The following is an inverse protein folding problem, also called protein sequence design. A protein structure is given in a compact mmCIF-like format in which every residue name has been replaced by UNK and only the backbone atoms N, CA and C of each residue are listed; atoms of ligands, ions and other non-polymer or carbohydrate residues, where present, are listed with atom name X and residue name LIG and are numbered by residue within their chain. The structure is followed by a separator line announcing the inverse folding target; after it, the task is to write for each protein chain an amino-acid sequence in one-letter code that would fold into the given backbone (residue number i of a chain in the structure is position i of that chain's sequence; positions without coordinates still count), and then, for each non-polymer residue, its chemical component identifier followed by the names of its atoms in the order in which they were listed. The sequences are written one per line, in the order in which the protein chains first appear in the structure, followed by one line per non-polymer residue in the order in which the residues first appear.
data_IF_883665579667
#
_entry.id   IF_883665579667
#
_cell.length_a   1.000
_cell.length_b   1.000
_cell.length_c   1.000
_cell.angle_alpha   90.00
_cell.angle_beta   90.00
_cell.angle_gamma   90.00
#
_symmetry.space_group_name_H-M   'P 1'
#
loop_
_entity.id
_entity.type
_entity.pdbx_description
1 polymer ?
#
# COMPACT_ATOMS: atom_id res chain seq x y z
N UNK A 1 -37.24 -37.30 13.81
CA UNK A 1 -35.72 -37.93 14.01
C UNK A 1 -35.09 -37.07 13.63
N UNK A 2 -34.16 -37.56 15.05
CA UNK A 2 -33.43 -36.44 14.99
C UNK A 2 -31.80 -37.37 14.86
N UNK A 3 -31.11 -36.98 13.86
CA UNK A 3 -29.62 -37.46 13.90
C UNK A 3 -28.50 -36.49 14.70
N UNK A 4 -27.85 -36.76 15.80
CA UNK A 4 -27.56 -35.98 16.63
C UNK A 4 -26.36 -36.63 15.79
N UNK A 5 -25.26 -35.08 15.72
CA UNK A 5 -23.72 -35.26 15.48
C UNK A 5 -22.86 -36.06 16.41
N UNK A 6 -22.32 -37.02 16.55
CA UNK A 6 -21.34 -37.53 17.22
C UNK A 6 -20.09 -36.43 17.65
N UNK A 7 -19.62 -35.37 18.33
CA UNK A 7 -18.75 -34.97 18.71
C UNK A 7 -17.31 -35.29 18.52
N UNK A 8 -17.32 -36.56 19.05
CA UNK A 8 -16.16 -37.32 19.31
C UNK A 8 -15.28 -37.53 18.23
N UNK A 9 -15.71 -37.32 16.98
CA UNK A 9 -14.95 -37.92 15.74
C UNK A 9 -14.16 -36.89 14.95
N UNK A 10 -14.64 -35.38 15.17
CA UNK A 10 -13.61 -33.98 15.08
C UNK A 10 -12.75 -33.70 16.11
N UNK A 11 -12.62 -34.12 16.79
CA UNK A 11 -11.06 -34.25 17.72
C UNK A 11 -9.47 -35.11 17.25
N UNK A 12 -10.11 -35.89 15.93
CA UNK A 12 -8.58 -36.72 15.29
C UNK A 12 -7.78 -35.53 14.18
N UNK A 13 -8.49 -34.74 13.66
CA UNK A 13 -7.88 -33.91 12.87
C UNK A 13 -6.81 -32.50 13.64
N UNK A 14 -7.07 -32.45 14.91
CA UNK A 14 -5.96 -31.27 16.08
C UNK A 14 -4.64 -31.88 16.13
N UNK A 15 -3.83 -32.38 15.61
CA UNK A 15 -2.69 -32.86 16.05
C UNK A 15 -1.23 -31.77 15.38
N UNK A 16 -1.37 -30.87 16.73
CA UNK A 16 0.20 -29.77 16.54
C UNK A 16 1.23 -30.72 16.42
N UNK A 17 1.80 -30.50 14.84
CA UNK A 17 3.39 -30.78 14.83
C UNK A 17 4.14 -30.48 15.72
N UNK A 18 4.86 -31.61 16.97
CA UNK A 18 6.12 -31.33 17.76
C UNK A 18 7.11 -30.32 16.37
N UNK A 19 7.25 -29.29 16.75
CA UNK A 19 8.89 -28.47 16.06
C UNK A 19 10.00 -28.74 16.96
N UNK A 20 10.86 -29.57 16.78
CA UNK A 20 12.35 -29.20 17.47
C UNK A 20 13.07 -27.74 16.98
N UNK A 21 13.50 -27.18 18.38
CA UNK A 21 14.33 -26.50 18.65
C UNK A 21 15.70 -26.22 18.13
N UNK A 22 16.41 -26.29 17.06
CA UNK A 22 17.43 -26.11 17.24
C UNK A 22 18.17 -25.34 18.25
N UNK A 23 19.70 -26.00 18.95
CA UNK A 23 20.01 -25.58 19.59
C UNK A 23 20.68 -24.16 19.57
N UNK A 24 20.89 -23.55 20.93
CA UNK A 24 21.81 -22.85 21.82
C UNK A 24 23.23 -22.78 20.98
N UNK A 25 23.78 -21.83 19.80
CA UNK A 25 24.80 -20.91 19.98
C UNK A 25 25.81 -20.14 20.93
N UNK A 26 26.04 -20.30 22.01
CA UNK A 26 26.53 -19.00 22.51
C UNK A 26 28.23 -19.11 22.17
N UNK A 27 28.35 -18.34 21.55
CA UNK A 27 29.88 -17.75 20.96
C UNK A 27 29.99 -16.10 21.55
N UNK A 28 31.25 -16.43 22.54
CA UNK A 28 31.25 -16.19 22.95
C UNK A 28 32.72 -14.90 22.68
N UNK A 29 32.31 -13.50 22.52
CA UNK A 29 33.07 -12.18 21.68
C UNK A 29 33.73 -11.65 22.43
N UNK A 30 35.20 -12.35 23.01
CA UNK A 30 35.94 -11.49 23.65
C UNK A 30 36.93 -10.30 22.80
N UNK A 31 36.30 -8.77 23.98
CA UNK A 31 37.07 -7.72 23.59
C UNK A 31 38.21 -7.52 23.28
N UNK A 32 39.14 -7.00 22.30
CA UNK A 32 40.36 -6.60 22.26
C UNK A 32 40.15 -5.00 22.43
N UNK A 33 40.93 -4.87 23.13
CA UNK A 33 41.60 -3.48 24.02
C UNK A 33 42.09 -3.41 22.90
N UNK A 34 42.24 -1.96 22.37
CA UNK A 34 43.06 -1.31 21.60
C UNK A 34 43.68 -0.38 22.24
N UNK A 35 44.63 -0.58 22.45
CA UNK A 35 45.76 0.66 22.74
C UNK A 35 45.82 1.89 22.30
N UNK A 36 45.49 3.12 23.37
CA UNK A 36 45.71 4.49 22.53
C UNK A 36 46.86 4.67 22.06
N UNK A 37 46.98 4.96 20.76
CA UNK A 37 48.01 5.94 20.14
C UNK A 37 48.11 7.32 20.23
N UNK A 38 49.17 8.02 20.54
CA UNK A 38 48.43 9.74 20.61
C UNK A 38 48.29 10.59 19.09
N UNK A 39 47.21 10.89 18.84
CA UNK A 39 46.83 11.80 17.80
C UNK A 39 47.85 12.93 17.46
N UNK A 40 48.70 13.39 17.21
CA UNK A 40 49.24 14.30 17.14
C UNK A 40 48.53 15.92 16.59
N UNK A 41 47.97 16.69 17.33
CA UNK A 41 46.93 17.98 16.91
C UNK A 41 47.57 18.41 15.62
N UNK A 42 47.21 19.06 14.20
CA UNK A 42 47.01 19.91 13.63
C UNK A 42 47.46 21.23 13.77
N UNK A 43 48.53 21.60 13.55
CA UNK A 43 48.96 23.23 13.61
C UNK A 43 47.38 23.91 13.04
N UNK A 44 46.55 24.40 13.84
CA UNK A 44 45.78 25.39 13.57
C UNK A 44 46.21 27.05 13.12
N UNK A 45 46.80 26.92 12.39
CA UNK A 45 47.06 28.70 11.48
C UNK A 45 46.16 29.35 11.88
N UNK A 46 46.18 30.32 12.64
CA UNK A 46 45.37 31.21 12.50
C UNK A 46 44.74 32.23 11.62
N UNK A 47 43.97 32.02 10.98
CA UNK A 47 43.37 32.58 10.14
C UNK A 47 42.74 33.95 10.81
N UNK A 48 43.13 35.03 10.33
CA UNK A 48 43.03 36.19 10.92
C UNK A 48 41.40 36.48 10.56
N UNK A 49 41.28 37.55 11.65
CA UNK A 49 39.99 37.83 12.10
C UNK A 49 39.18 38.88 10.66
N UNK A 50 38.54 38.01 10.12
CA UNK A 50 37.85 38.70 8.96
C UNK A 50 36.72 39.39 9.48
N UNK A 51 36.38 40.59 9.21
CA UNK A 51 35.92 41.35 10.31
C UNK A 51 34.38 40.92 9.40
N UNK A 52 32.93 40.56 10.03
CA UNK A 52 32.08 39.95 9.02
C UNK A 52 30.91 41.32 8.70
N UNK A 53 31.11 41.49 7.27
CA UNK A 53 30.45 42.69 6.53
C UNK A 53 28.82 42.47 7.11
N UNK A 54 28.44 43.16 6.91
CA UNK A 54 27.12 43.88 7.87
C UNK A 54 25.75 43.10 6.60
N UNK A 55 25.17 42.57 7.05
CA UNK A 55 23.81 41.36 6.18
C UNK A 55 23.71 42.69 4.88
N UNK A 56 23.35 43.61 4.97
CA UNK A 56 22.76 44.75 4.14
C UNK A 56 23.74 44.99 3.25
N UNK A 57 25.07 45.04 3.16
CA UNK A 57 25.99 45.01 2.41
C UNK A 57 27.01 44.09 1.47
N UNK A 58 25.65 42.91 1.56
CA UNK A 58 25.95 41.56 1.06
C UNK A 58 24.55 40.82 0.41
N UNK A 59 23.50 41.74 1.00
CA UNK A 59 22.28 41.50 0.06
C UNK A 59 21.81 42.15 -1.55
N UNK A 60 21.30 41.79 -2.22
CA UNK A 60 20.88 42.53 -3.38
C UNK A 60 19.68 42.64 -3.37
N UNK A 61 19.28 43.70 -4.74
CA UNK A 61 17.72 43.92 -4.57
C UNK A 61 16.88 43.32 -4.81
N UNK A 62 17.02 42.02 -4.44
CA UNK A 62 15.88 40.53 -4.64
C UNK A 62 15.58 40.07 -2.92
N UNK A 63 16.44 40.55 -2.05
CA UNK A 63 16.36 39.87 -0.57
C UNK A 63 16.37 38.91 -0.07
N UNK A 64 17.04 37.77 -0.96
CA UNK A 64 17.21 36.47 -1.28
C UNK A 64 18.64 36.40 -0.49
N UNK A 65 18.86 35.43 0.43
CA UNK A 65 20.02 35.16 1.28
C UNK A 65 20.57 33.68 -0.12
N UNK A 66 21.21 34.09 -0.44
CA UNK A 66 21.78 33.06 -1.53
C UNK A 66 23.36 32.52 -1.21
N UNK A 67 24.15 31.67 -1.98
CA UNK A 67 25.74 31.43 -1.25
C UNK A 67 26.25 32.58 -2.18
N UNK A 68 26.06 33.45 -2.61
CA UNK A 68 27.05 34.53 -2.36
C UNK A 68 26.75 35.61 -1.95
N UNK A 69 25.66 35.65 -1.33
CA UNK A 69 25.79 36.42 0.19
C UNK A 69 26.59 36.06 1.61
N UNK A 70 26.69 34.74 1.72
CA UNK A 70 27.33 33.70 2.50
C UNK A 70 28.48 34.08 2.31
N UNK A 71 29.14 34.01 1.20
CA UNK A 71 30.70 34.05 0.84
C UNK A 71 30.70 35.52 0.74
N UNK A 72 30.07 36.61 0.28
CA UNK A 72 30.46 38.43 0.90
C UNK A 72 30.60 38.70 2.21
N UNK A 73 29.98 37.78 3.35
CA UNK A 73 30.30 38.11 4.55
C UNK A 73 30.95 37.07 5.66
N UNK A 74 31.13 35.88 5.04
CA UNK A 74 31.90 34.68 5.63
C UNK A 74 33.11 34.47 5.31
N UNK A 75 33.32 34.75 3.72
CA UNK A 75 34.27 34.52 3.18
C UNK A 75 33.94 32.94 2.06
N UNK A 76 35.14 32.67 1.10
CA UNK A 76 35.44 31.38 0.56
C UNK A 76 35.41 30.44 1.55
N UNK A 77 34.32 29.46 2.10
CA UNK A 77 33.79 28.62 2.94
C UNK A 77 34.85 27.37 1.87
N UNK A 78 36.07 27.08 2.83
CA UNK A 78 36.49 25.56 2.00
C UNK A 78 35.34 24.66 1.51
N UNK A 79 34.89 24.75 0.34
CA UNK A 79 33.95 23.47 0.18
C UNK A 79 34.96 22.12 0.71
N UNK A 80 34.68 21.03 1.37
CA UNK A 80 35.28 19.80 2.20
C UNK A 80 35.40 19.55 0.37
N UNK A 81 36.19 19.03 -0.02
CA UNK A 81 37.09 17.97 -0.88
C UNK A 81 36.41 16.72 -0.68
N UNK A 82 34.75 16.97 -0.43
CA UNK A 82 34.24 15.13 -0.44
C UNK A 82 34.65 14.75 -1.69
N UNK A 83 35.48 14.60 -2.32
CA UNK A 83 35.67 13.13 -3.18
C UNK A 83 34.62 12.69 -2.83
N UNK A 84 33.72 12.88 -3.84
CA UNK A 84 32.77 11.78 -4.07
C UNK A 84 32.47 10.82 -4.07
N UNK A 85 32.96 10.26 -2.62
CA UNK A 85 32.60 8.90 -1.98
C UNK A 85 30.71 8.35 -2.10
N UNK A 86 30.62 8.48 -3.59
CA UNK A 86 29.27 8.17 -3.78
C UNK A 86 28.73 7.68 -2.35
N UNK A 87 27.92 7.81 -1.65
CA UNK A 87 27.28 7.95 -0.35
C UNK A 87 26.15 6.51 -0.53
N UNK A 88 27.23 5.78 -0.08
CA UNK A 88 26.78 3.85 -0.79
C UNK A 88 25.81 4.04 0.54
N UNK A 89 24.74 4.15 -0.16
CA UNK A 89 23.12 4.09 0.94
C UNK A 89 23.57 2.51 1.43
N UNK A 90 22.37 2.50 2.52
CA UNK A 90 22.40 1.30 3.35
C UNK A 90 21.94 -0.41 1.96
N UNK A 91 22.15 -0.06 0.72
CA UNK A 91 21.14 -0.77 -0.52
C UNK A 91 22.11 -0.74 -1.15
N UNK A 92 22.66 -2.53 -1.56
CA UNK A 92 23.67 -2.77 -2.48
C UNK A 92 22.88 -2.44 -3.61
N UNK A 93 24.21 -1.51 -4.28
CA UNK A 93 24.26 -1.37 -5.97
C UNK A 93 23.54 -2.31 -6.63
N UNK A 94 23.46 -3.99 -6.36
CA UNK A 94 22.70 -4.64 -7.15
C UNK A 94 21.83 -5.09 -6.53
N UNK A 95 21.32 -4.80 -5.43
CA UNK A 95 19.82 -4.97 -5.07
C UNK A 95 18.79 -3.36 -5.37
N UNK A 96 19.59 -2.61 -5.61
CA UNK A 96 18.91 -1.61 -6.63
C UNK A 96 18.71 -1.49 -7.91
N UNK A 97 19.54 -2.24 -8.66
CA UNK A 97 19.99 -2.75 -10.11
C UNK A 97 18.15 -3.81 -10.22
N UNK A 98 18.28 -4.58 -9.17
CA UNK A 98 17.49 -5.59 -9.10
C UNK A 98 15.81 -5.25 -9.02
N UNK A 99 15.84 -4.28 -8.35
CA UNK A 99 14.39 -3.34 -7.86
C UNK A 99 13.82 -2.79 -9.03
N UNK A 100 14.72 -1.93 -9.52
CA UNK A 100 14.70 -0.86 -10.43
C UNK A 100 14.23 -1.99 -12.01
N UNK A 101 14.68 -3.13 -12.02
CA UNK A 101 14.39 -3.62 -13.28
C UNK A 101 13.04 -4.29 -12.97
N UNK A 102 12.80 -5.21 -11.67
CA UNK A 102 11.51 -5.48 -10.96
C UNK A 102 10.50 -4.38 -11.21
N UNK A 103 10.97 -3.20 -11.03
CA UNK A 103 9.16 -2.37 -11.17
C UNK A 103 9.11 -2.12 -12.93
N UNK A 104 9.33 -2.60 -13.58
CA UNK A 104 8.99 -2.49 -15.12
C UNK A 104 8.13 -3.79 -15.22
N UNK A 105 8.86 -4.74 -14.27
CA UNK A 105 7.93 -6.08 -14.23
C UNK A 105 7.17 -6.33 -13.49
N UNK A 106 6.31 -5.08 -12.99
CA UNK A 106 5.46 -5.54 -12.02
C UNK A 106 3.98 -5.57 -13.20
N UNK A 107 3.93 -7.13 -13.25
CA UNK A 107 2.47 -7.53 -13.82
C UNK A 107 1.35 -6.21 -13.91
N UNK A 108 1.30 -5.38 -15.11
CA UNK A 108 0.18 -4.66 -15.36
C UNK A 108 -1.09 -5.32 -15.46
N UNK A 109 -1.78 -5.41 -14.06
CA UNK A 109 -2.83 -5.75 -14.24
C UNK A 109 -3.80 -5.27 -15.58
N UNK A 110 -3.99 -5.78 -16.21
CA UNK A 110 -4.57 -5.37 -17.44
C UNK A 110 -5.44 -4.15 -17.08
N UNK A 111 -5.75 -3.40 -17.29
CA UNK A 111 -6.62 -2.76 -16.76
C UNK A 111 -8.04 -3.16 -17.44
N UNK A 112 -8.87 -3.70 -16.52
CA UNK A 112 -9.64 -4.35 -17.10
C UNK A 112 -10.83 -3.25 -17.27
N UNK A 113 -11.46 -3.19 -18.22
CA UNK A 113 -12.24 -2.02 -18.49
C UNK A 113 -13.55 -2.23 -17.54
N UNK A 114 -13.01 -1.60 -16.41
CA UNK A 114 -14.32 -2.04 -15.57
C UNK A 114 -15.21 -0.98 -15.38
N UNK A 115 -16.87 -1.67 -15.75
CA UNK A 115 -17.85 -1.01 -15.47
C UNK A 115 -18.19 -0.24 -14.60
N UNK A 116 -18.90 0.58 -13.60
CA UNK A 116 -19.68 1.15 -13.12
C UNK A 116 -21.18 0.72 -13.41
N UNK A 117 -21.94 0.22 -12.51
CA UNK A 117 -23.54 0.19 -13.11
C UNK A 117 -24.44 1.05 -11.65
N UNK A 118 -25.08 1.26 -11.81
CA UNK A 118 -26.46 1.99 -10.71
C UNK A 118 -28.28 1.83 -11.21
N UNK A 119 -28.24 1.06 -10.69
CA UNK A 119 -29.95 0.78 -10.90
C UNK A 119 -30.75 1.23 -9.76
N UNK A 120 -31.72 1.36 -9.79
CA UNK A 120 -33.01 1.41 -8.77
C UNK A 120 -33.88 0.12 -8.88
N UNK A 121 -33.73 -0.53 -7.81
CA UNK A 121 -34.13 -1.94 -7.25
C UNK A 121 -35.40 -1.94 -6.29
N UNK A 122 -36.10 -2.99 -6.51
CA UNK A 122 -37.13 -2.69 -5.43
C UNK A 122 -36.64 -3.65 -4.26
N UNK A 123 -37.37 -2.86 -3.21
CA UNK A 123 -37.13 -3.80 -1.68
C UNK A 123 -37.31 -5.17 -1.51
N UNK A 124 -36.67 -5.79 -1.06
CA UNK A 124 -37.15 -7.42 -1.02
C UNK A 124 -38.19 -7.32 -0.16
N UNK A 125 -38.37 -6.77 1.24
CA UNK A 125 -39.56 -6.56 1.71
C UNK A 125 -40.89 -5.71 1.58
N UNK A 126 -41.20 -5.52 0.23
CA UNK A 126 -41.62 -4.61 -0.15
C UNK A 126 -41.60 -2.83 0.23
N UNK A 127 -40.82 -2.54 1.04
CA UNK A 127 -40.15 -1.15 1.21
C UNK A 127 -40.08 -0.28 0.17
N UNK A 128 -39.47 0.91 0.45
CA UNK A 128 -39.29 1.88 -0.64
C UNK A 128 -38.18 1.20 -1.73
N UNK A 129 -37.76 1.68 -3.20
CA UNK A 129 -36.95 1.14 -3.81
C UNK A 129 -35.44 1.72 -3.63
N UNK A 130 -34.32 1.00 -3.32
CA UNK A 130 -32.81 1.10 -3.08
C UNK A 130 -32.27 1.06 -4.46
N UNK A 131 -30.83 2.20 -4.16
CA UNK A 131 -29.79 2.50 -5.46
C UNK A 131 -28.83 1.66 -4.97
N UNK A 132 -28.90 0.41 -6.01
CA UNK A 132 -28.14 -0.60 -5.91
C UNK A 132 -27.10 -0.40 -7.26
N UNK A 133 -25.65 -0.20 -6.73
CA UNK A 133 -24.30 -0.03 -7.58
C UNK A 133 -23.35 -1.06 -7.24
N UNK A 134 -23.10 -1.47 -8.37
CA UNK A 134 -21.79 -2.79 -8.50
C UNK A 134 -21.01 -2.54 -9.95
N UNK A 135 -19.87 -2.42 -9.28
CA UNK A 135 -18.62 -2.68 -11.28
C UNK A 135 -19.10 -3.87 -11.49
N UNK A 136 -18.91 -3.98 -12.80
CA UNK A 136 -18.51 -5.16 -13.67
C UNK A 136 -16.96 -5.38 -14.61
N UNK A 137 -16.55 -6.22 -14.30
CA UNK A 137 -15.08 -6.29 -15.08
C UNK A 137 -15.49 -7.35 -15.88
N UNK A 138 -14.55 -7.82 -17.11
CA UNK A 138 -15.19 -8.76 -18.42
C UNK A 138 -16.47 -9.59 -18.26
N UNK A 139 -17.04 -8.46 -18.22
CA UNK A 139 -18.90 -8.62 -18.38
C UNK A 139 -19.34 -10.07 -16.88
N UNK A 140 -18.82 -9.88 -16.09
CA UNK A 140 -18.78 -10.34 -14.81
C UNK A 140 -19.73 -8.80 -13.86
N UNK A 141 -20.58 -9.51 -13.20
CA UNK A 141 -20.40 -8.18 -11.83
C UNK A 141 -19.87 -9.30 -10.71
N UNK A 142 -18.99 -7.83 -10.07
CA UNK A 142 -17.95 -8.55 -8.78
C UNK A 142 -19.52 -8.17 -8.26
N UNK A 143 -19.20 -9.22 -7.12
CA UNK A 143 -20.13 -9.91 -6.13
C UNK A 143 -20.21 -8.68 -4.66
N UNK A 144 -18.93 -8.37 -4.38
CA UNK A 144 -18.11 -7.37 -3.35
C UNK A 144 -18.32 -6.00 -3.53
N UNK A 145 -18.98 -5.41 -4.53
CA UNK A 145 -19.31 -4.28 -4.88
C UNK A 145 -20.62 -3.93 -4.93
N UNK A 146 -21.65 -5.22 -5.14
CA UNK A 146 -23.21 -5.11 -4.92
C UNK A 146 -23.34 -3.60 -3.83
N UNK A 147 -24.45 -2.90 -3.77
CA UNK A 147 -24.81 -2.03 -2.70
C UNK A 147 -23.53 -1.19 -1.82
N UNK A 148 -22.58 -1.34 -2.11
CA UNK A 148 -21.43 -0.81 -1.09
C UNK A 148 -21.82 0.63 -0.95
N UNK A 149 -22.35 1.20 -1.50
CA UNK A 149 -22.87 2.80 -1.79
C UNK A 149 -23.66 3.07 -0.36
N UNK A 150 -23.58 2.17 0.70
CA UNK A 150 -24.65 1.68 2.07
C UNK A 150 -23.84 0.68 3.09
N UNK A 151 -23.71 1.41 4.24
CA UNK A 151 -22.72 1.30 5.27
C UNK A 151 -22.84 -0.38 5.68
N UNK A 152 -21.97 -1.16 5.13
CA UNK A 152 -21.35 -2.94 5.67
C UNK A 152 -22.53 -3.28 7.19
N UNK A 153 -23.30 -4.28 6.86
CA UNK A 153 -24.01 -4.79 8.29
C UNK A 153 -24.93 -3.64 8.62
N UNK A 154 -26.00 -2.62 7.69
CA UNK A 154 -26.99 -1.60 7.96
C UNK A 154 -28.48 -2.66 7.35
N UNK A 155 -29.68 -2.68 7.72
CA UNK A 155 -30.71 -2.57 7.18
C UNK A 155 -30.37 -2.35 5.68
N UNK A 156 -30.17 -1.27 5.24
CA UNK A 156 -30.23 -0.95 4.08
C UNK A 156 -29.19 -1.75 3.46
N UNK A 157 -28.09 -1.96 3.56
CA UNK A 157 -26.98 -2.66 3.22
C UNK A 157 -27.37 -4.10 2.37
N UNK A 158 -28.00 -4.76 3.76
CA UNK A 158 -28.75 -6.65 3.34
C UNK A 158 -29.52 -6.25 2.96
N UNK A 159 -31.02 -5.40 2.81
CA UNK A 159 -32.05 -5.22 2.03
C UNK A 159 -32.06 -4.84 0.57
N UNK A 160 -31.15 -4.14 0.35
CA UNK A 160 -30.22 -3.42 -0.99
C UNK A 160 -29.30 -5.03 -1.59
N UNK A 161 -29.15 -5.88 -0.75
CA UNK A 161 -28.34 -7.07 -1.66
C UNK A 161 -29.40 -8.18 -1.85
N UNK A 162 -30.37 -8.34 -0.80
CA UNK A 162 -31.90 -9.09 -1.26
C UNK A 162 -32.65 -8.45 -2.43
N UNK A 163 -32.49 -7.49 -2.62
CA UNK A 163 -33.51 -7.01 -3.59
C UNK A 163 -32.69 -6.95 -5.26
N UNK A 164 -31.34 -6.32 -4.71
CA UNK A 164 -30.49 -7.15 -6.24
C UNK A 164 -30.14 -8.76 -6.77
N UNK A 165 -30.11 -9.49 -5.70
CA UNK A 165 -30.13 -10.96 -6.45
C UNK A 165 -32.01 -10.97 -6.79
N UNK A 166 -32.24 -10.23 -6.56
CA UNK A 166 -34.23 -10.79 -7.50
C UNK A 166 -33.86 -10.03 -8.55
N UNK A 167 -33.18 -8.58 -8.85
CA UNK A 167 -33.35 -7.91 -9.85
C UNK A 167 -32.36 -8.51 -11.12
N UNK A 168 -31.37 -8.84 -10.53
CA UNK A 168 -30.53 -10.00 -10.99
C UNK A 168 -31.33 -11.58 -11.96
N UNK A 169 -32.07 -11.67 -11.52
CA UNK A 169 -32.91 -12.96 -11.76
C UNK A 169 -34.12 -12.28 -12.87
N UNK A 170 -34.41 -10.99 -12.43
CA UNK A 170 -35.45 -10.79 -13.15
C UNK A 170 -34.65 -9.92 -14.27
N UNK A 171 -33.53 -9.28 -14.40
CA UNK A 171 -32.33 -9.07 -15.92
C UNK A 171 -32.28 -10.55 -16.58
N UNK A 172 -31.69 -11.19 -15.92
CA UNK A 172 -31.70 -12.68 -16.42
C UNK A 172 -32.75 -13.39 -17.39
N UNK A 173 -34.16 -13.02 -16.93
CA UNK A 173 -34.95 -13.46 -17.72
C UNK A 173 -34.93 -12.16 -19.10
N UNK A 174 -35.06 -11.14 -18.84
CA UNK A 174 -35.60 -10.17 -19.65
C UNK A 174 -34.77 -9.63 -20.32
N UNK A 175 -33.33 -9.71 -20.52
CA UNK A 175 -32.34 -9.23 -21.66
C UNK A 175 -32.43 -10.04 -22.33
N UNK A 176 -32.41 -9.96 -23.85
CA UNK A 176 -32.28 -9.94 -24.86
C UNK A 176 -30.89 -10.34 -25.81
N UNK A 177 -29.79 -9.38 -25.29
CA UNK A 177 -28.49 -9.11 -25.72
C UNK A 177 -27.87 -10.27 -24.66
N UNK A 178 -26.74 -11.60 -25.60
CA UNK A 178 -26.39 -12.09 -24.86
C UNK A 178 -25.23 -12.21 -24.15
N UNK A 179 -24.44 -11.15 -24.34
CA UNK A 179 -23.48 -10.71 -23.21
C UNK A 179 -24.04 -10.26 -21.61
N UNK A 180 -25.32 -9.83 -22.20
CA UNK A 180 -26.00 -8.49 -20.58
C UNK A 180 -26.71 -9.88 -20.17
N UNK A 181 -26.75 -10.69 -20.93
CA UNK A 181 -27.96 -12.22 -20.16
C UNK A 181 -27.18 -13.13 -19.28
N UNK A 182 -25.53 -13.21 -20.01
CA UNK A 182 -25.19 -13.76 -19.62
C UNK A 182 -24.33 -13.27 -18.25
N UNK A 183 -24.15 -12.13 -18.03
CA UNK A 183 -23.67 -11.12 -16.65
C UNK A 183 -24.30 -11.21 -15.62
N UNK A 184 -26.07 -11.11 -16.67
CA UNK A 184 -27.15 -11.21 -15.44
C UNK A 184 -27.13 -12.93 -14.63
N UNK A 185 -27.28 -13.63 -15.66
CA UNK A 185 -27.76 -14.85 -15.34
C UNK A 185 -26.43 -15.75 -13.90
N UNK A 186 -25.26 -15.08 -14.72
CA UNK A 186 -23.98 -15.71 -14.32
C UNK A 186 -24.22 -14.67 -12.50
N UNK A 187 -24.49 -13.70 -12.69
CA UNK A 187 -24.53 -13.17 -11.23
C UNK A 187 -26.05 -13.83 -10.48
N UNK A 188 -26.82 -14.00 -11.21
CA UNK A 188 -28.41 -14.42 -10.45
C UNK A 188 -28.02 -16.10 -9.90
N UNK A 189 -27.38 -16.66 -10.23
CA UNK A 189 -26.65 -18.02 -9.99
C UNK A 189 -25.90 -17.83 -9.06
N UNK A 190 -24.84 -16.79 -8.57
CA UNK A 190 -23.20 -16.80 -7.78
C UNK A 190 -23.65 -15.71 -6.47
N UNK A 191 -24.37 -15.22 -7.05
CA UNK A 191 -24.79 -13.94 -5.85
C UNK A 191 -25.03 -13.91 -4.59
N UNK A 192 -24.35 -14.31 -3.65
CA UNK A 192 -25.39 -14.23 -2.16
C UNK A 192 -25.07 -13.07 -1.24
N UNK A 193 -26.72 -12.64 -1.04
CA UNK A 193 -27.20 -11.98 -0.26
C UNK A 193 -26.66 -11.73 0.90
N UNK A 194 -26.06 -12.78 1.40
CA UNK A 194 -25.58 -12.90 2.71
C UNK A 194 -24.11 -12.66 3.04
N UNK A 195 -23.54 -12.81 1.88
CA UNK A 195 -22.14 -12.72 1.38
C UNK A 195 -21.50 -11.27 1.97
#
# INVERSE_FOLDING_TARGET
MAVGMNWARIAAYFEPAHVEPPAEVVERYESPVVESAPVSAPVVRAVAPVVPKTLQECMGADNLVNDQVLRCRYGDRPQPMREERAVQGMVSAQYLAEYKAGQGARPVRRAVSGGFESHRIKGWDGGGPYIASWSVSDNRVDYGSVCTSYRGGSIEYRECRKGAKQWFKEQCRVKRDPALRERYCSAASGFSPMG
#
